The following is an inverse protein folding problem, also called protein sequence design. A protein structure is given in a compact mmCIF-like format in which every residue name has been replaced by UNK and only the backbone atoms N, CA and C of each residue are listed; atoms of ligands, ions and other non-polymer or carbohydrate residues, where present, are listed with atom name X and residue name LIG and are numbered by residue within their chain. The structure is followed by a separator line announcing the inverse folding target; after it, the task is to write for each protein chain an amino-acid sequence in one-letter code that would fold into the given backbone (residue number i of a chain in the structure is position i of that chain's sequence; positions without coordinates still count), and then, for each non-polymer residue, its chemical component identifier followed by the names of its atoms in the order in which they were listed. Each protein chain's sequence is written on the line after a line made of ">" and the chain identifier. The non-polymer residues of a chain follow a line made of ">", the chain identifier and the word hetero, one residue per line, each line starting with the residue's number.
data_IF_705177887152
#
_entry.id   IF_705177887152
#
_cell.length_a   1.000
_cell.length_b   1.000
_cell.length_c   1.000
_cell.angle_alpha   90.00
_cell.angle_beta   90.00
_cell.angle_gamma   90.00
#
_symmetry.space_group_name_H-M   'P 1'
#
loop_
_entity.id
_entity.type
_entity.pdbx_description
1 polymer ?
#
# COMPACT_ATOMS: atom_id res chain seq x y z
N UNK A 1 21.49 27.90 -20.69
CA UNK A 1 20.96 26.28 -20.25
C UNK A 1 19.93 26.10 -19.07
N UNK A 2 18.89 26.41 -19.15
CA UNK A 2 17.90 25.64 -18.64
C UNK A 2 17.93 24.63 -18.36
N UNK A 3 18.37 24.09 -17.30
CA UNK A 3 18.22 22.79 -16.38
C UNK A 3 17.14 22.32 -16.00
N UNK A 4 16.51 21.98 -17.10
CA UNK A 4 14.82 20.99 -16.97
C UNK A 4 15.04 20.10 -16.08
N UNK A 5 14.71 20.19 -14.77
CA UNK A 5 15.24 19.22 -13.74
C UNK A 5 13.72 18.29 -14.08
N UNK A 6 13.79 16.87 -14.25
CA UNK A 6 13.15 15.93 -15.13
C UNK A 6 11.63 15.62 -13.95
N UNK A 7 10.73 16.26 -14.27
CA UNK A 7 9.43 16.67 -13.92
C UNK A 7 9.07 14.89 -13.26
N UNK A 8 8.84 15.31 -12.12
CA UNK A 8 7.89 14.15 -11.71
C UNK A 8 6.92 13.44 -12.54
N UNK A 9 6.86 12.34 -12.89
CA UNK A 9 5.65 11.74 -13.92
C UNK A 9 4.46 11.72 -12.97
N UNK A 10 3.27 12.79 -13.55
CA UNK A 10 2.13 12.89 -12.69
C UNK A 10 1.24 11.50 -12.62
N UNK A 11 1.85 10.32 -12.67
CA UNK A 11 1.50 8.76 -12.53
C UNK A 11 2.47 8.48 -11.28
N UNK A 12 3.72 8.75 -10.90
CA UNK A 12 4.11 8.33 -9.63
C UNK A 12 3.69 8.80 -8.54
N UNK A 13 3.24 10.24 -8.47
CA UNK A 13 2.32 10.98 -7.55
C UNK A 13 1.22 10.26 -6.86
N UNK A 14 0.18 9.95 -8.33
CA UNK A 14 -0.88 9.09 -8.34
C UNK A 14 -0.74 7.86 -7.51
N UNK A 15 0.22 6.78 -8.07
CA UNK A 15 0.53 5.87 -7.13
C UNK A 15 0.71 6.00 -5.88
N UNK A 16 1.60 6.67 -5.21
CA UNK A 16 2.16 6.77 -4.37
C UNK A 16 1.09 7.82 -3.17
N UNK A 17 -0.04 8.55 -3.74
CA UNK A 17 -1.15 8.95 -3.39
C UNK A 17 -2.32 8.11 -3.29
N UNK A 18 -2.33 6.77 -4.11
CA UNK A 18 -3.39 5.79 -3.96
C UNK A 18 -3.14 4.90 -2.85
N UNK A 19 -1.38 4.78 -2.49
CA UNK A 19 -0.67 3.87 -1.48
C UNK A 19 -1.05 4.39 -0.27
N UNK A 20 -0.63 5.96 -0.12
CA UNK A 20 -1.13 6.70 1.12
C UNK A 20 -2.61 5.97 1.28
N UNK A 21 -3.36 6.60 0.34
CA UNK A 21 -5.12 6.55 0.58
C UNK A 21 -4.94 5.04 1.71
N UNK A 22 -4.21 4.25 0.79
CA UNK A 22 -4.89 2.81 1.28
C UNK A 22 -4.42 2.25 3.00
N UNK A 23 -2.86 3.33 3.21
CA UNK A 23 -2.07 3.23 4.38
C UNK A 23 -3.28 3.88 5.29
N UNK A 24 -3.92 4.56 4.81
CA UNK A 24 -4.74 5.82 6.05
C UNK A 24 -5.87 4.68 6.24
N UNK A 25 -6.47 3.70 4.97
CA UNK A 25 -7.90 2.91 5.36
C UNK A 25 -7.27 2.06 6.57
N UNK A 26 -6.53 1.51 6.59
CA UNK A 26 -5.51 0.74 7.31
C UNK A 26 -5.43 1.13 8.54
N UNK A 27 -5.08 1.95 8.85
CA UNK A 27 -5.36 2.88 10.21
C UNK A 27 -6.32 3.44 10.62
N UNK A 28 -7.24 4.25 9.56
CA UNK A 28 -8.79 3.99 10.16
C UNK A 28 -9.55 2.82 10.93
N UNK A 29 -8.97 2.21 9.75
CA UNK A 29 -9.71 0.49 10.83
C UNK A 29 -9.04 0.25 12.13
N UNK A 30 -7.84 0.41 11.93
CA UNK A 30 -7.24 -0.14 13.32
C UNK A 30 -7.98 0.69 14.66
N UNK A 31 -8.46 2.42 14.24
CA UNK A 31 -8.61 3.23 15.01
C UNK A 31 -10.29 2.74 15.41
N UNK A 32 -11.25 2.27 14.46
CA UNK A 32 -12.69 2.34 14.62
C UNK A 32 -12.64 0.88 15.46
N UNK A 33 -11.65 -0.20 15.38
CA UNK A 33 -11.17 -1.47 16.11
C UNK A 33 -10.85 -1.17 17.64
N UNK A 34 -10.22 -0.07 17.86
CA UNK A 34 -9.51 0.62 18.96
C UNK A 34 -10.96 1.36 19.78
N UNK A 35 -11.86 1.98 19.34
CA UNK A 35 -13.04 2.48 19.84
C UNK A 35 -13.92 2.15 20.60
N UNK A 36 -14.16 1.72 21.91
CA UNK A 36 -15.51 1.28 22.65
C UNK A 36 -16.61 0.94 21.76
N UNK A 37 -16.67 -0.52 21.23
CA UNK A 37 -17.94 -0.48 20.61
C UNK A 37 -19.48 -0.08 21.24
N UNK A 38 -20.86 0.53 20.82
CA UNK A 38 -21.74 0.69 21.63
C UNK A 38 -22.13 -1.12 22.05
N UNK A 39 -22.97 -0.81 23.00
CA UNK A 39 -23.10 -2.00 24.12
C UNK A 39 -24.30 -3.35 23.52
N UNK A 40 -24.02 -3.64 22.36
CA UNK A 40 -24.76 -5.11 22.66
C UNK A 40 -23.73 -6.04 21.69
N UNK A 41 -22.60 -5.35 21.72
CA UNK A 41 -21.64 -6.48 21.23
C UNK A 41 -20.48 -6.67 22.41
N UNK A 42 -20.30 -6.42 23.14
CA UNK A 42 -19.89 -6.41 24.37
C UNK A 42 -19.08 -8.42 24.80
N UNK A 43 -19.77 -9.34 24.41
CA UNK A 43 -19.22 -10.84 24.36
C UNK A 43 -18.42 -11.02 23.06
N UNK A 44 -17.56 -10.26 22.17
CA UNK A 44 -16.70 -10.27 21.53
C UNK A 44 -15.08 -10.05 21.73
N UNK A 45 -14.87 -11.09 21.95
CA UNK A 45 -13.63 -10.81 22.13
C UNK A 45 -12.62 -9.80 21.50
N UNK A 46 -11.83 -9.37 22.24
CA UNK A 46 -10.95 -8.01 21.18
C UNK A 46 -9.79 -8.61 20.66
N UNK A 47 -9.59 -8.99 18.80
CA UNK A 47 -8.77 -9.47 18.23
C UNK A 47 -7.83 -8.46 18.40
N UNK A 48 -6.58 -8.56 19.12
CA UNK A 48 -5.27 -7.97 19.20
C UNK A 48 -4.66 -8.13 17.94
N UNK A 49 -4.51 -9.58 17.33
CA UNK A 49 -4.00 -9.46 16.37
C UNK A 49 -4.45 -8.77 14.83
N UNK A 50 -5.93 -8.75 14.62
CA UNK A 50 -6.28 -7.64 13.67
C UNK A 50 -5.85 -6.75 14.07
N UNK A 51 -6.13 -5.94 14.85
CA UNK A 51 -5.38 -4.14 15.33
C UNK A 51 -4.14 -4.39 15.16
N UNK A 52 -2.91 -5.23 15.57
CA UNK A 52 -1.52 -5.19 14.96
C UNK A 52 -1.13 -5.39 13.66
N UNK A 53 -2.44 -6.19 13.02
CA UNK A 53 -1.86 -6.30 11.75
C UNK A 53 -2.36 -5.14 10.67
N UNK A 54 -3.65 -4.44 11.00
CA UNK A 54 -4.17 -2.94 10.93
C UNK A 54 -2.63 -2.18 11.20
N UNK A 55 -2.27 -1.80 11.86
CA UNK A 55 -1.56 -1.06 11.99
C UNK A 55 -0.33 -1.22 11.17
N UNK A 56 0.17 -2.62 11.27
CA UNK A 56 1.19 -2.48 10.73
C UNK A 56 1.39 -2.68 8.92
N UNK A 57 0.00 -2.85 8.89
CA UNK A 57 -0.41 -2.67 7.49
C UNK A 57 0.27 -0.69 6.84
N UNK A 58 -0.85 -0.52 7.91
CA UNK A 58 -0.84 1.10 7.69
C UNK A 58 0.31 1.87 7.38
N UNK A 59 1.22 1.40 9.07
CA UNK A 59 2.33 1.98 8.80
C UNK A 59 2.99 1.53 7.55
N UNK A 60 3.18 0.37 6.97
CA UNK A 60 3.90 0.14 6.35
C UNK A 60 3.82 0.64 4.70
N UNK A 61 2.13 0.54 4.57
CA UNK A 61 1.93 1.40 3.22
C UNK A 61 2.58 2.97 3.08
N UNK A 62 2.11 3.66 4.40
CA UNK A 62 2.05 4.99 4.48
C UNK A 62 4.11 5.23 4.35
N UNK A 63 4.83 4.09 5.00
CA UNK A 63 6.07 4.34 4.92
C UNK A 63 6.38 4.55 3.59
N UNK A 64 5.96 3.38 2.82
CA UNK A 64 6.10 2.86 1.50
C UNK A 64 5.73 4.08 0.03
N UNK A 65 5.05 4.78 0.58
CA UNK A 65 3.73 5.87 0.04
C UNK A 65 5.03 7.19 -0.07
N UNK A 66 5.86 7.45 1.51
CA UNK A 66 6.93 8.10 1.89
C UNK A 66 7.71 8.18 1.29
N UNK A 67 8.13 6.86 0.92
CA UNK A 67 9.84 6.56 0.00
C UNK A 67 9.73 6.25 -0.81
N UNK A 68 8.53 6.74 -1.47
CA UNK A 68 8.16 6.53 -3.24
C UNK A 68 7.88 7.95 -3.83
N UNK A 69 7.65 8.35 -2.22
CA UNK A 69 7.22 10.34 -2.88
C UNK A 69 8.60 11.18 -3.12
N UNK A 70 9.71 10.50 -1.68
CA UNK A 70 11.21 10.77 -1.63
C UNK A 70 12.13 10.18 -2.91
N UNK A 71 11.66 9.35 -3.72
CA UNK A 71 12.14 8.36 -4.79
C UNK A 71 13.12 7.50 -4.38
N UNK A 72 13.07 7.19 -3.38
CA UNK A 72 13.69 6.45 -2.75
C UNK A 72 14.13 4.82 -2.83
N UNK A 73 14.85 4.39 -3.94
CA UNK A 73 15.19 2.47 -4.17
C UNK A 73 14.43 1.74 -3.63
N UNK A 74 15.15 1.69 -2.22
CA UNK A 74 14.31 0.64 -1.14
C UNK A 74 13.20 0.73 -1.19
N UNK A 75 12.76 1.98 -1.34
CA UNK A 75 11.20 2.00 -1.11
C UNK A 75 10.22 1.22 -2.10
N UNK A 76 10.99 1.60 -3.27
CA UNK A 76 10.33 1.06 -4.77
C UNK A 76 10.07 -0.78 -4.54
N UNK A 77 11.52 -1.06 -4.10
CA UNK A 77 11.45 -2.49 -3.63
C UNK A 77 10.05 -3.00 -2.52
N UNK A 78 10.53 -2.26 -1.13
CA UNK A 78 9.62 -2.67 -0.33
C UNK A 78 7.83 -2.36 -0.97
N UNK A 79 7.73 -1.87 -1.83
CA UNK A 79 6.24 -1.65 -2.43
C UNK A 79 5.89 -2.53 -3.29
N UNK A 80 7.03 -3.32 -3.96
CA UNK A 80 6.84 -3.98 -4.69
C UNK A 80 6.12 -5.41 -4.21
N UNK A 81 6.54 -6.17 -2.88
CA UNK A 81 6.59 -6.56 -1.75
C UNK A 81 5.03 -6.07 -1.25
N UNK A 82 4.94 -5.24 -0.79
CA UNK A 82 4.15 -4.80 0.37
C UNK A 82 2.69 -4.76 -0.09
N UNK A 83 2.62 -3.85 -1.68
CA UNK A 83 1.24 -3.97 -1.81
C UNK A 83 0.12 -5.02 -2.61
N UNK A 84 1.20 -6.26 -2.97
CA UNK A 84 0.28 -7.36 -3.21
C UNK A 84 0.67 -8.06 -1.86
N UNK A 85 1.45 -8.13 -1.25
CA UNK A 85 0.53 -8.84 0.16
C UNK A 85 0.07 -8.61 0.95
N UNK A 86 -0.32 -7.08 0.93
CA UNK A 86 -1.51 -6.31 1.57
C UNK A 86 -2.82 -6.93 1.06
N UNK A 87 -2.99 -6.89 -0.66
CA UNK A 87 -4.17 -6.78 -1.27
C UNK A 87 -4.48 -8.86 -1.07
N UNK A 88 -3.33 -10.07 -1.29
CA UNK A 88 -3.05 -11.19 -0.79
C UNK A 88 -3.58 -11.59 0.42
N UNK A 89 -3.21 -10.52 1.89
CA UNK A 89 -3.74 -11.15 2.99
C UNK A 89 -5.29 -11.03 2.88
N UNK A 90 -5.82 -9.44 2.96
CA UNK A 90 -7.19 -9.11 2.64
C UNK A 90 -8.05 -10.22 1.73
N UNK A 91 -7.29 -10.41 0.78
CA UNK A 91 -8.18 -11.55 0.17
C UNK A 91 -8.12 -13.36 0.95
N UNK A 92 -7.18 -13.73 1.45
CA UNK A 92 -7.35 -14.52 2.52
C UNK A 92 -8.37 -14.57 3.71
N UNK A 93 -8.10 -13.13 4.32
CA UNK A 93 -9.00 -12.77 5.14
C UNK A 93 -10.65 -13.08 4.92
N UNK A 94 -10.91 -12.61 3.53
CA UNK A 94 -12.14 -12.68 3.12
C UNK A 94 -12.64 -14.20 2.65
N UNK A 95 -11.69 -14.93 2.56
CA UNK A 95 -11.94 -16.49 1.91
C UNK A 95 -11.97 -17.25 3.34
N UNK A 96 -11.48 -16.81 4.18
CA UNK A 96 -11.42 -17.49 5.49
C UNK A 96 -12.20 -17.27 6.83
N UNK A 97 -12.63 -15.85 6.59
CA UNK A 97 -13.61 -15.58 7.64
C UNK A 97 -14.69 -14.77 7.35
N UNK A 98 -14.73 -14.96 5.81
CA UNK A 98 -16.54 -14.77 5.39
C UNK A 98 -17.35 -15.68 5.38
N UNK A 99 -17.70 -15.87 6.64
CA UNK A 99 -19.54 -16.82 7.08
C UNK A 99 -20.38 -16.74 6.35
N UNK A 100 -20.71 -15.14 5.80
CA UNK A 100 -22.24 -14.56 5.05
C UNK A 100 -22.13 -15.29 3.46
N UNK A 101 -23.71 -15.47 3.15
CA UNK A 101 -23.63 -15.80 1.95
C UNK A 101 -23.14 -14.71 1.07
N UNK A 102 -23.54 -13.18 1.16
CA UNK A 102 -23.22 -12.22 0.72
C UNK A 102 -21.76 -11.88 0.24
N UNK A 103 -20.82 -12.34 1.01
CA UNK A 103 -19.36 -12.29 0.81
C UNK A 103 -18.61 -12.91 -0.12
N UNK A 104 -19.87 -14.47 0.40
CA UNK A 104 -19.00 -15.35 -0.96
C UNK A 104 -19.07 -15.04 -2.34
N UNK A 105 -20.50 -14.35 -2.90
CA UNK A 105 -20.21 -13.87 -4.07
C UNK A 105 -19.60 -12.67 -4.23
N UNK A 106 -19.30 -11.83 -3.31
CA UNK A 106 -17.93 -11.10 -3.89
C UNK A 106 -16.60 -11.63 -3.72
N UNK A 107 -16.29 -13.15 -3.70
CA UNK A 107 -15.38 -13.49 -3.49
C UNK A 107 -14.50 -13.20 -5.18
N UNK A 108 -15.36 -13.93 -6.56
CA UNK A 108 -14.81 -13.96 -7.57
C UNK A 108 -14.75 -12.96 -8.18
N UNK A 109 -15.39 -11.28 -8.20
CA UNK A 109 -14.81 -10.03 -8.90
C UNK A 109 -13.82 -9.61 -7.90
N UNK A 110 -13.68 -9.70 -6.33
CA UNK A 110 -12.54 -9.07 -5.34
C UNK A 110 -11.18 -9.93 -5.78
N UNK A 111 -11.35 -11.54 -6.54
CA UNK A 111 -9.75 -12.03 -6.82
C UNK A 111 -9.55 -11.42 -8.15
N UNK A 112 -10.66 -11.33 -9.11
CA UNK A 112 -10.26 -10.56 -10.51
C UNK A 112 -9.59 -8.94 -10.20
N UNK A 113 -10.00 -8.27 -8.83
CA UNK A 113 -9.33 -6.94 -8.72
C UNK A 113 -8.20 -7.08 -8.25
N UNK A 114 -7.57 -8.24 -7.01
CA UNK A 114 -6.39 -8.19 -6.29
C UNK A 114 -5.55 -8.87 -7.44
N UNK A 115 -5.75 -9.62 -8.89
CA UNK A 115 -5.13 -10.10 -9.64
C UNK A 115 -4.82 -8.72 -10.08
N UNK A 116 -5.67 -7.53 -10.83
CA UNK A 116 -5.76 -6.52 -11.70
C UNK A 116 -4.22 -5.87 -10.99
N UNK A 117 -4.84 -4.95 -9.80
CA UNK A 117 -3.88 -4.60 -8.66
C UNK A 117 -2.52 -5.34 -8.68
N UNK A 118 -2.19 -6.45 -8.57
CA UNK A 118 -0.92 -7.17 -8.26
C UNK A 118 -0.16 -7.05 -9.72
N UNK A 119 -1.31 -7.32 -11.02
CA UNK A 119 -0.46 -7.22 -12.66
C UNK A 119 0.09 -5.58 -13.01
N UNK A 120 -0.99 -4.72 -11.94
CA UNK A 120 -0.65 -2.95 -12.88
C UNK A 120 0.37 -2.57 -11.86
N UNK A 121 0.14 -3.04 -10.23
CA UNK A 121 1.63 -2.39 -9.31
C UNK A 121 3.02 -2.90 -9.81
N UNK A 122 3.07 -4.28 -10.42
CA UNK A 122 4.44 -5.23 -11.07
C UNK A 122 4.75 -4.24 -11.94
N UNK A 123 3.61 -4.56 -13.19
CA UNK A 123 4.07 -3.69 -14.46
C UNK A 123 5.02 -2.23 -14.11
N UNK A 124 4.02 -1.41 -13.15
CA UNK A 124 4.51 0.09 -12.88
C UNK A 124 5.42 0.39 -12.59
N UNK A 125 5.78 -0.39 -11.70
CA UNK A 125 7.17 -0.36 -10.69
C UNK A 125 8.19 -1.41 -11.56
N UNK A 126 8.05 -2.30 -12.28
CA UNK A 126 9.11 -2.73 -13.29
C UNK A 126 9.36 -2.24 -14.76
N UNK A 127 8.78 -1.61 -14.69
CA UNK A 127 9.03 -0.29 -16.06
C UNK A 127 10.46 0.21 -15.93
N UNK A 128 10.80 -0.11 -17.00
CA UNK A 128 12.56 0.29 -16.89
C UNK A 128 12.57 2.12 -16.76
N UNK A 129 11.44 2.96 -17.16
CA UNK A 129 11.32 4.42 -17.22
C UNK A 129 11.25 4.93 -15.91
N UNK A 130 10.44 4.00 -14.78
CA UNK A 130 10.49 4.08 -13.52
C UNK A 130 11.91 4.09 -12.50
N UNK A 131 12.44 2.40 -13.41
CA UNK A 131 14.08 2.65 -12.72
C UNK A 131 15.14 3.46 -12.76
N UNK A 132 14.59 4.50 -14.03
CA UNK A 132 15.80 5.56 -14.25
C UNK A 132 15.26 6.34 -13.25
N UNK A 133 14.34 6.78 -12.65
CA UNK A 133 14.29 8.11 -12.06
C UNK A 133 14.78 8.05 -10.55
N UNK A 134 14.73 6.34 -10.18
CA UNK A 134 15.29 6.74 -9.22
C UNK A 134 16.90 6.57 -8.84
N UNK A 135 17.72 5.91 -9.88
CA UNK A 135 18.66 5.81 -10.22
C UNK A 135 19.21 7.20 -10.26
N UNK A 136 18.26 8.44 -11.18
CA UNK A 136 19.09 9.50 -11.34
C UNK A 136 18.95 10.43 -10.27
N UNK A 137 18.11 10.39 -9.00
CA UNK A 137 18.03 11.05 -7.51
C UNK A 137 19.01 10.67 -6.89
N UNK A 138 19.55 9.39 -6.83
CA UNK A 138 20.68 8.96 -5.70
C UNK A 138 21.76 9.54 -6.44
N UNK A 139 22.30 9.47 -7.88
CA UNK A 139 23.37 9.98 -8.48
C UNK A 139 23.51 11.77 -7.81
N UNK A 140 22.49 12.24 -8.21
CA UNK A 140 22.71 13.49 -7.80
C UNK A 140 22.63 14.26 -6.54
N UNK A 141 22.30 13.33 -5.79
CA UNK A 141 22.63 13.68 -4.02
C UNK A 141 23.93 13.55 -4.10
N UNK A 142 24.64 12.78 -4.82
CA UNK A 142 25.97 12.25 -4.21
C UNK A 142 27.24 13.11 -4.58
N UNK A 143 26.49 13.90 -5.61
CA UNK A 143 27.24 15.07 -6.97
C UNK A 143 27.66 16.31 -6.30
N UNK A 144 26.75 17.03 -5.21
CA UNK A 144 26.60 18.20 -4.32
C UNK A 144 27.16 18.32 -3.14
N UNK A 145 28.82 17.65 -2.93
CA UNK A 145 29.74 18.25 -1.87
C UNK A 145 31.21 17.92 -2.53
N UNK A 146 30.92 19.87 -2.76
CA UNK A 146 32.41 20.40 -3.34
C UNK A 146 32.34 21.87 -3.30
#
# INVERSE_FOLDING_TARGET
>A
MKSSKPKCPWSLKFFAAWIALLGMIGLTRAFVLFQPLPLPLQGLPLNWTMIILSVMWGLGLLASAVGLWFRWEPARRAALFLVPAYYLTHWLSLIFFTRASYGRAQIGPYTIFVLLVIAYSTWFLVRRATRRQFQNHEQGSSGSGN
#
